data_IF_671230929103
#
_entry.id   IF_671230929103
#
_cell.length_a   1.000
_cell.length_b   1.000
_cell.length_c   1.000
_cell.angle_alpha   90.00
_cell.angle_beta   90.00
_cell.angle_gamma   90.00
#
_symmetry.space_group_name_H-M   'P 1'
#
loop_
_entity.id
_entity.type
_entity.pdbx_description
1 polymer ?
#
# COMPACT_ATOMS: atom_id res chain seq x y z
N UNK A 1 16.90 -33.25 -7.70
CA UNK A 1 17.53 -32.84 -6.27
C UNK A 1 17.32 -31.22 -6.48
N UNK A 2 16.95 -30.34 -5.02
CA UNK A 2 16.52 -29.00 -5.41
C UNK A 2 18.41 -28.44 -4.53
N UNK A 3 19.15 -27.84 -5.46
CA UNK A 3 20.20 -27.50 -4.96
C UNK A 3 19.75 -26.41 -4.10
N UNK A 4 20.41 -26.52 -2.48
CA UNK A 4 19.90 -25.49 -1.69
C UNK A 4 20.52 -24.32 -1.97
N UNK A 5 19.70 -23.54 -1.39
CA UNK A 5 19.63 -22.08 -1.64
C UNK A 5 20.56 -21.28 -0.65
N UNK A 6 21.37 -20.38 -0.70
CA UNK A 6 22.43 -19.93 -0.13
C UNK A 6 21.42 -18.49 0.13
N UNK A 7 22.04 -18.35 1.77
CA UNK A 7 20.78 -17.09 2.11
C UNK A 7 22.05 -16.25 2.79
N UNK A 8 21.69 -15.18 2.19
CA UNK A 8 22.46 -13.82 2.65
C UNK A 8 22.00 -13.18 3.99
N UNK A 9 22.17 -12.39 4.53
CA UNK A 9 21.46 -11.42 5.45
C UNK A 9 21.82 -9.91 6.17
N UNK A 10 21.16 -8.99 6.22
CA UNK A 10 22.02 -7.51 5.81
C UNK A 10 20.83 -6.72 6.76
N UNK A 11 21.56 -6.43 8.29
CA UNK A 11 20.97 -5.61 9.31
C UNK A 11 21.25 -4.09 8.52
N UNK A 12 21.76 -3.89 7.98
CA UNK A 12 22.36 -2.28 7.85
C UNK A 12 22.46 -1.84 6.43
N UNK A 13 21.67 -0.35 5.82
CA UNK A 13 21.00 -0.10 4.45
C UNK A 13 22.62 0.06 4.34
N UNK A 14 23.87 0.21 4.48
CA UNK A 14 25.02 0.43 3.60
C UNK A 14 25.39 -0.76 3.02
N UNK A 15 25.49 -2.06 3.32
CA UNK A 15 25.67 -3.48 2.95
C UNK A 15 24.54 -3.93 2.29
N UNK A 16 23.21 -3.37 1.80
CA UNK A 16 22.00 -3.16 1.14
C UNK A 16 22.53 -2.55 -0.16
N UNK A 17 23.12 -1.38 0.16
CA UNK A 17 23.31 -0.37 -0.75
C UNK A 17 24.67 -1.45 -1.57
N UNK A 18 25.29 -1.95 -1.78
CA UNK A 18 26.33 -3.13 -2.74
C UNK A 18 25.43 -3.80 -3.20
N UNK A 19 24.94 -4.39 -3.00
CA UNK A 19 23.80 -5.38 -3.66
C UNK A 19 22.72 -4.59 -4.64
N UNK A 20 22.52 -3.39 -4.94
CA UNK A 20 21.25 -2.70 -5.41
C UNK A 20 21.46 -2.94 -6.83
N UNK A 21 22.74 -2.94 -7.70
CA UNK A 21 22.65 -3.64 -9.04
C UNK A 21 21.69 -5.16 -9.44
N UNK A 22 22.07 -6.16 -8.22
CA UNK A 22 21.79 -7.52 -8.33
C UNK A 22 19.92 -7.55 -7.57
N UNK A 23 19.99 -6.21 -7.13
CA UNK A 23 18.22 -5.98 -6.61
C UNK A 23 17.53 -5.90 -7.71
N UNK A 24 18.06 -4.46 -8.46
CA UNK A 24 17.27 -3.97 -9.57
C UNK A 24 16.89 -5.20 -10.27
N UNK A 25 18.11 -5.54 -10.53
CA UNK A 25 18.24 -7.10 -11.43
C UNK A 25 17.29 -8.15 -11.41
N UNK A 26 17.44 -8.32 -10.14
CA UNK A 26 16.14 -9.23 -9.77
C UNK A 26 14.35 -8.58 -9.91
N UNK A 27 14.27 -7.34 -9.20
CA UNK A 27 13.07 -6.88 -9.84
C UNK A 27 12.55 -7.34 -11.11
N UNK A 28 13.16 -7.13 -12.35
CA UNK A 28 13.09 -7.09 -13.78
C UNK A 28 12.60 -8.30 -14.11
N UNK A 29 13.11 -9.35 -13.33
CA UNK A 29 13.04 -10.99 -13.92
C UNK A 29 11.56 -11.11 -12.75
N UNK A 30 11.03 -10.41 -11.54
CA UNK A 30 10.17 -11.32 -11.08
C UNK A 30 9.00 -10.31 -11.39
N UNK A 31 7.62 -11.60 -11.98
CA UNK A 31 6.75 -11.00 -12.32
C UNK A 31 5.45 -10.14 -10.95
N UNK A 32 6.06 -10.53 -9.82
CA UNK A 32 5.01 -9.48 -8.48
C UNK A 32 5.95 -8.46 -7.97
N UNK A 33 7.06 -8.00 -8.87
CA UNK A 33 7.66 -6.92 -8.04
C UNK A 33 7.06 -5.53 -8.46
N UNK A 34 6.60 -4.35 -7.44
CA UNK A 34 6.04 -3.67 -7.42
C UNK A 34 7.34 -1.92 -7.55
N UNK A 35 6.60 -0.87 -7.34
CA UNK A 35 7.29 0.31 -6.73
C UNK A 35 7.44 -0.04 -5.21
N UNK A 36 6.80 -0.72 -5.08
CA UNK A 36 6.94 -0.94 -2.90
C UNK A 36 8.39 -2.19 -2.65
N UNK A 37 8.49 -1.95 -3.63
CA UNK A 37 9.55 -3.89 -3.81
C UNK A 37 10.80 -2.67 -4.45
N UNK A 38 11.02 -1.09 -4.89
CA UNK A 38 12.11 -0.78 -5.20
C UNK A 38 13.32 -0.04 -4.01
N UNK A 39 14.07 -0.31 -3.79
CA UNK A 39 15.06 0.48 -2.72
C UNK A 39 14.84 1.99 -2.36
N UNK A 40 14.36 2.71 -3.33
CA UNK A 40 13.88 3.82 -3.49
C UNK A 40 13.03 4.29 -2.34
N UNK A 41 11.88 3.36 -2.30
CA UNK A 41 10.64 3.17 -1.56
C UNK A 41 10.79 2.39 -0.31
N UNK A 42 11.43 1.45 -0.30
CA UNK A 42 12.06 0.92 1.06
C UNK A 42 13.09 1.51 2.12
N UNK A 43 13.86 2.34 1.51
CA UNK A 43 14.90 2.86 1.92
C UNK A 43 14.67 4.54 2.63
N UNK A 44 13.38 5.34 1.30
CA UNK A 44 12.32 6.63 2.10
C UNK A 44 11.36 6.08 3.13
N UNK A 45 11.06 5.21 3.42
CA UNK A 45 10.41 4.56 4.36
C UNK A 45 10.93 4.46 5.71
N UNK A 46 12.03 3.34 5.45
CA UNK A 46 12.92 3.48 6.96
C UNK A 46 13.34 4.88 6.98
N UNK A 47 13.59 5.76 6.63
CA UNK A 47 14.08 6.98 7.12
C UNK A 47 13.20 7.63 7.85
N UNK A 48 11.59 8.21 7.13
CA UNK A 48 10.87 8.51 7.59
C UNK A 48 9.93 7.65 8.95
N UNK A 49 10.74 6.28 8.90
CA UNK A 49 9.14 5.17 9.81
C UNK A 49 10.13 4.63 10.57
N UNK A 50 11.12 4.13 10.13
CA UNK A 50 11.76 2.76 10.62
C UNK A 50 12.45 3.22 11.53
N UNK A 51 11.73 1.78 12.76
CA UNK A 51 12.51 1.42 14.14
C UNK A 51 12.53 0.21 14.36
N UNK A 52 13.62 -0.24 15.00
CA UNK A 52 14.39 -1.40 15.42
C UNK A 52 15.42 -1.91 13.92
N UNK A 53 15.32 -2.78 13.68
CA UNK A 53 16.60 -3.62 12.94
C UNK A 53 16.09 -4.07 11.61
N UNK A 54 16.88 -3.83 10.95
CA UNK A 54 16.74 -4.10 9.28
C UNK A 54 16.95 -5.77 9.53
N UNK A 55 16.55 -6.67 8.12
CA UNK A 55 16.32 -7.80 8.50
C UNK A 55 16.21 -8.55 6.70
N UNK A 56 16.68 -8.21 6.22
CA UNK A 56 16.74 -8.37 4.89
C UNK A 56 17.31 -9.71 4.38
N UNK A 57 16.70 -10.53 3.23
CA UNK A 57 17.43 -11.71 3.50
C UNK A 57 17.49 -11.70 1.42
N UNK A 58 18.62 -12.22 1.16
CA UNK A 58 18.78 -12.35 -0.27
C UNK A 58 19.21 -13.66 -0.31
N UNK A 59 18.37 -14.43 -1.50
CA UNK A 59 18.12 -15.79 -1.75
C UNK A 59 19.24 -16.13 -3.23
N UNK A 60 20.33 -17.11 -2.93
CA UNK A 60 21.08 -17.19 -3.86
C UNK A 60 21.33 -18.77 -4.76
N UNK A 61 21.58 -18.65 -5.77
CA UNK A 61 21.80 -19.82 -6.62
C UNK A 61 22.74 -19.31 -7.78
N UNK A 62 23.97 -20.56 -7.00
CA UNK A 62 25.13 -20.47 -8.09
C UNK A 62 25.31 -18.81 -8.12
N UNK A 63 25.27 -18.14 -7.51
CA UNK A 63 26.03 -16.82 -6.92
C UNK A 63 25.06 -15.70 -7.57
N UNK A 64 23.75 -16.17 -8.41
CA UNK A 64 23.15 -15.45 -9.04
C UNK A 64 21.93 -14.93 -7.64
N UNK A 65 21.35 -13.75 -7.31
CA UNK A 65 20.26 -13.38 -6.33
C UNK A 65 18.78 -13.68 -6.67
N UNK A 66 18.34 -14.81 -6.96
CA UNK A 66 17.20 -15.43 -7.16
C UNK A 66 15.68 -15.02 -6.36
N UNK A 67 15.96 -14.79 -5.18
CA UNK A 67 14.57 -13.80 -4.26
C UNK A 67 15.30 -13.09 -3.28
N UNK A 68 14.53 -12.70 -2.70
CA UNK A 68 14.78 -11.32 -1.88
C UNK A 68 13.31 -11.45 -1.08
N UNK A 69 13.98 -11.21 0.41
CA UNK A 69 12.65 -10.57 1.65
C UNK A 69 13.20 -9.32 2.31
N UNK A 70 12.65 -8.34 2.07
CA UNK A 70 12.79 -7.01 2.43
C UNK A 70 11.70 -6.62 3.81
N UNK A 71 12.98 -7.43 5.33
CA UNK A 71 12.02 -7.83 6.36
C UNK A 71 12.71 -6.90 7.30
N UNK A 72 12.06 -6.35 8.42
CA UNK A 72 12.76 -5.44 9.54
C UNK A 72 12.07 -6.39 11.05
N UNK A 73 13.05 -6.08 12.10
CA UNK A 73 12.37 -6.52 13.46
C UNK A 73 12.00 -5.26 14.13
N UNK A 74 10.67 -4.44 13.98
CA UNK A 74 10.29 -3.49 14.68
C UNK A 74 9.51 -4.05 16.30
N UNK A 75 9.46 -2.89 17.22
CA UNK A 75 8.52 -3.30 18.37
C UNK A 75 7.57 -2.50 18.21
N UNK A 76 6.69 -3.78 18.41
CA UNK A 76 5.09 -2.87 18.53
C UNK A 76 3.90 -3.36 19.42
N UNK A 77 3.17 -1.97 19.85
CA UNK A 77 2.39 -2.42 20.62
C UNK A 77 1.28 -3.56 20.29
N UNK A 78 0.87 -4.69 20.98
CA UNK A 78 -0.02 -5.46 19.93
C UNK A 78 -1.12 -5.41 21.17
N UNK A 79 -1.35 -5.00 22.51
CA UNK A 79 -2.20 -5.09 23.19
C UNK A 79 -1.71 -3.40 24.13
N UNK A 80 -3.04 -2.87 24.78
CA UNK A 80 -2.61 -2.17 25.76
C UNK A 80 -1.32 -2.80 26.84
N UNK A 81 0.01 -1.68 27.00
CA UNK A 81 0.82 -2.79 27.76
C UNK A 81 1.87 -3.34 27.28
N UNK A 82 1.43 -3.87 26.21
CA UNK A 82 1.95 -5.50 25.54
C UNK A 82 2.73 -4.66 24.69
N UNK A 83 4.03 -4.77 24.29
CA UNK A 83 4.92 -4.79 23.76
C UNK A 83 5.68 -5.84 23.19
N UNK A 84 5.23 -6.26 21.67
CA UNK A 84 6.48 -7.51 20.82
C UNK A 84 7.20 -7.22 20.28
N UNK A 85 8.26 -7.47 19.85
CA UNK A 85 9.37 -7.47 18.47
C UNK A 85 8.54 -8.43 17.40
N UNK A 86 8.32 -7.80 16.45
CA UNK A 86 7.38 -8.39 15.34
C UNK A 86 8.88 -8.35 14.02
N UNK A 87 8.77 -9.52 13.39
CA UNK A 87 9.35 -9.84 12.20
C UNK A 87 8.45 -8.99 11.47
N UNK A 88 8.85 -8.24 10.05
CA UNK A 88 7.64 -7.73 9.48
C UNK A 88 8.18 -7.46 8.06
N UNK A 89 7.72 -6.84 6.64
CA UNK A 89 8.14 -6.49 5.67
C UNK A 89 8.60 -5.16 6.26
N UNK A 90 9.83 -4.72 5.01
CA UNK A 90 10.50 -3.45 4.92
C UNK A 90 9.47 -2.58 5.03
N UNK A 91 8.48 -1.31 4.78
CA UNK A 91 7.05 -0.68 4.53
C UNK A 91 6.13 -0.89 5.19
N UNK A 92 5.81 -1.65 5.83
CA UNK A 92 4.77 -2.32 6.66
C UNK A 92 4.56 -1.29 8.21
N UNK A 93 3.88 -0.75 8.15
CA UNK A 93 2.69 0.09 9.19
C UNK A 93 2.60 1.49 9.21
N UNK A 94 3.02 2.24 8.32
CA UNK A 94 2.68 3.75 8.23
C UNK A 94 1.59 3.76 7.76
N UNK A 95 0.76 2.68 7.01
CA UNK A 95 -0.55 2.88 5.99
C UNK A 95 -0.14 3.47 4.55
N UNK A 96 1.33 3.50 4.30
CA UNK A 96 1.15 4.38 2.73
C UNK A 96 1.67 3.03 2.26
N UNK A 97 1.80 1.86 2.35
CA UNK A 97 2.52 0.80 1.39
C UNK A 97 1.77 -0.07 1.14
N UNK A 98 1.33 -0.33 0.45
CA UNK A 98 0.58 -2.02 -0.19
C UNK A 98 1.79 -2.54 -1.40
N UNK A 99 0.83 -3.97 -1.68
CA UNK A 99 1.78 -4.58 -2.31
C UNK A 99 2.95 -4.84 -2.02
N UNK A 100 3.21 -5.40 -0.28
CA UNK A 100 4.71 -5.24 0.29
C UNK A 100 4.60 -7.31 0.06
N UNK A 101 5.70 -7.49 -0.58
CA UNK A 101 5.94 -8.80 -0.99
C UNK A 101 7.09 -9.50 -0.94
N UNK A 102 7.50 -10.85 -0.98
CA UNK A 102 8.78 -11.61 -1.19
C UNK A 102 8.87 -11.78 -2.28
N UNK A 103 10.03 -11.12 -3.13
CA UNK A 103 10.35 -11.58 -4.24
C UNK A 103 10.91 -12.58 -4.56
N UNK A 104 10.73 -13.19 -5.70
CA UNK A 104 11.26 -14.16 -6.43
C UNK A 104 11.37 -13.77 -7.89
N UNK A 105 12.53 -14.39 -8.97
CA UNK A 105 13.06 -14.84 -9.84
C UNK A 105 11.78 -15.67 -10.50
N UNK A 106 11.17 -15.07 -11.82
CA UNK A 106 9.93 -16.69 -12.12
C UNK A 106 10.75 -17.92 -12.38
N UNK A 107 9.86 -18.76 -11.92
CA UNK A 107 10.20 -20.21 -11.97
C UNK A 107 10.64 -20.67 -10.43
N UNK A 108 11.24 -19.39 -9.32
CA UNK A 108 12.10 -20.33 -7.72
C UNK A 108 11.04 -19.75 -7.24
N UNK A 109 9.69 -19.47 -6.85
CA UNK A 109 9.13 -18.99 -6.36
C UNK A 109 8.54 -20.13 -4.79
N UNK A 110 8.68 -21.40 -5.39
CA UNK A 110 8.70 -22.13 -4.50
C UNK A 110 10.13 -22.62 -3.63
N UNK A 111 11.52 -22.35 -4.38
CA UNK A 111 12.58 -22.45 -4.01
C UNK A 111 12.67 -21.47 -2.48
N UNK A 112 12.19 -19.93 -3.63
CA UNK A 112 12.22 -19.25 -2.39
C UNK A 112 11.54 -19.62 -1.21
N UNK A 113 10.15 -19.69 -1.12
CA UNK A 113 9.17 -19.66 0.04
C UNK A 113 9.62 -20.95 0.92
N UNK A 114 10.37 -21.94 0.39
CA UNK A 114 10.80 -23.26 1.46
C UNK A 114 12.40 -23.07 1.71
N UNK A 115 13.36 -22.05 1.63
CA UNK A 115 14.14 -21.62 1.87
C UNK A 115 13.93 -20.63 3.28
N UNK A 116 13.18 -19.86 2.88
CA UNK A 116 12.55 -18.87 3.47
C UNK A 116 11.98 -19.52 4.73
N UNK A 117 11.04 -20.34 4.87
CA UNK A 117 10.16 -21.12 5.67
C UNK A 117 11.25 -21.92 6.46
N UNK A 118 12.00 -22.68 6.11
CA UNK A 118 13.32 -23.64 6.56
C UNK A 118 14.71 -22.55 7.44
N UNK A 119 14.68 -21.42 6.74
CA UNK A 119 15.42 -20.56 7.89
C UNK A 119 14.92 -19.72 8.77
N UNK A 120 13.08 -19.54 8.70
CA UNK A 120 12.97 -18.82 9.42
C UNK A 120 12.24 -20.21 11.16
N UNK A 121 12.58 -21.28 10.46
CA UNK A 121 12.22 -22.21 11.94
C UNK A 121 13.39 -22.17 12.13
N UNK A 122 14.63 -22.56 11.44
CA UNK A 122 16.25 -22.69 12.09
C UNK A 122 16.69 -21.66 12.95
N UNK A 123 15.92 -20.72 13.02
CA UNK A 123 16.17 -19.14 13.94
C UNK A 123 15.82 -19.10 14.87
N UNK A 124 16.10 -19.30 16.24
CA UNK A 124 15.91 -18.45 17.26
C UNK A 124 15.55 -17.18 17.40
N UNK A 125 15.31 -16.80 16.37
CA UNK A 125 15.19 -14.66 16.54
C UNK A 125 14.78 -13.73 17.63
N UNK A 126 14.72 -12.87 17.76
CA UNK A 126 14.80 -12.19 18.99
C UNK A 126 13.27 -11.75 18.77
N UNK A 127 12.13 -12.15 17.78
CA UNK A 127 11.13 -11.82 17.37
C UNK A 127 9.79 -12.87 18.21
N UNK A 128 8.59 -12.51 18.34
CA UNK A 128 7.98 -13.38 18.86
C UNK A 128 6.69 -13.54 18.17
N UNK A 129 6.64 -12.95 16.80
CA UNK A 129 5.46 -12.66 16.34
C UNK A 129 6.08 -11.98 14.54
N UNK A 130 5.87 -12.90 13.81
CA UNK A 130 6.18 -12.73 12.14
C UNK A 130 4.52 -11.98 11.19
N UNK A 131 4.81 -11.02 11.23
CA UNK A 131 3.56 -10.22 10.12
C UNK A 131 3.89 -10.04 8.90
N UNK A 132 3.30 -10.80 7.68
CA UNK A 132 3.50 -10.30 6.22
C UNK A 132 1.90 -9.80 5.93
N UNK A 133 2.03 -8.29 6.06
CA UNK A 133 0.98 -7.51 5.97
C UNK A 133 0.90 -7.36 3.93
N UNK A 134 -0.26 -6.43 3.76
CA UNK A 134 -0.29 -6.30 2.75
C UNK A 134 -0.13 -6.84 1.27
N UNK A 135 0.26 -8.44 1.70
CA UNK A 135 0.30 -8.82 0.41
C UNK A 135 -0.55 -9.27 -0.69
N UNK A 136 -0.46 -8.93 -1.81
CA UNK A 136 -1.15 -9.01 -3.17
C UNK A 136 -1.81 -10.64 -3.08
N UNK A 137 -3.08 -10.96 -2.87
CA UNK A 137 -3.51 -12.16 -3.06
C UNK A 137 -3.30 -13.10 -3.95
N UNK A 138 -2.88 -12.27 -5.36
CA UNK A 138 -1.59 -13.23 -6.36
C UNK A 138 -0.53 -13.61 -5.85
N UNK A 139 0.10 -13.05 -4.61
CA UNK A 139 1.45 -13.38 -4.25
C UNK A 139 2.02 -14.88 -4.90
N UNK A 140 3.04 -14.81 -5.91
CA UNK A 140 3.29 -16.29 -6.19
C UNK A 140 3.78 -16.89 -4.48
N UNK A 141 4.88 -16.23 -4.33
CA UNK A 141 5.61 -16.54 -2.95
C UNK A 141 4.60 -17.15 -1.77
N UNK A 142 3.76 -15.88 -1.69
CA UNK A 142 2.72 -16.22 -0.81
C UNK A 142 1.53 -17.23 -0.59
N UNK A 143 1.01 -17.04 -1.82
CA UNK A 143 0.73 -18.56 -2.17
C UNK A 143 1.11 -19.81 -1.76
N UNK A 144 2.30 -20.03 -1.86
CA UNK A 144 3.23 -21.28 -1.21
C UNK A 144 3.29 -21.08 0.40
N UNK A 145 3.77 -19.97 0.97
CA UNK A 145 3.93 -19.98 2.20
C UNK A 145 2.62 -20.49 3.24
N UNK A 146 1.32 -19.64 2.60
CA UNK A 146 0.42 -19.89 3.44
C UNK A 146 -0.18 -21.74 3.66
N UNK A 147 -0.13 -22.73 2.89
CA UNK A 147 0.00 -23.91 3.07
C UNK A 147 0.67 -24.54 4.18
N UNK A 148 2.22 -24.15 4.07
CA UNK A 148 2.91 -24.58 4.86
C UNK A 148 2.70 -24.22 6.48
N UNK A 149 2.49 -22.68 6.23
CA UNK A 149 1.99 -22.28 7.61
C UNK A 149 0.79 -23.29 8.73
N UNK A 150 0.21 -24.08 8.42
CA UNK A 150 -1.04 -24.75 8.46
C UNK A 150 -0.34 -26.00 9.52
N UNK A 151 1.01 -26.26 9.37
CA UNK A 151 1.86 -27.24 10.39
C UNK A 151 1.17 -27.03 11.34
N UNK A 152 1.68 -28.13 12.25
CA UNK A 152 1.51 -28.16 13.97
C UNK A 152 2.98 -27.40 14.57
N UNK A 153 3.37 -26.63 13.64
CA UNK A 153 4.98 -25.92 14.60
C UNK A 153 4.38 -24.80 15.12
N UNK A 154 3.42 -23.89 13.45
CA UNK A 154 3.15 -22.93 14.28
C UNK A 154 1.11 -22.26 14.18
N UNK A 155 1.02 -21.86 15.01
CA UNK A 155 -0.02 -20.59 15.15
C UNK A 155 -0.21 -19.49 14.15
N UNK A 156 -1.39 -19.97 13.28
CA UNK A 156 -1.38 -18.70 11.91
C UNK A 156 -2.84 -18.13 12.29
N UNK A 157 -2.91 -17.11 11.77
CA UNK A 157 -3.95 -16.25 11.94
C UNK A 157 -3.91 -15.06 10.48
N UNK A 158 -5.10 -15.36 9.54
CA UNK A 158 -5.21 -14.75 8.19
C UNK A 158 -6.77 -13.77 8.17
N UNK A 159 -6.08 -12.91 7.35
CA UNK A 159 -7.14 -12.22 6.92
C UNK A 159 -7.19 -11.45 5.88
N UNK A 160 -7.73 -10.69 5.18
CA UNK A 160 -8.13 -10.31 4.25
C UNK A 160 -8.80 -8.59 4.14
N UNK A 161 -7.80 -7.95 3.19
CA UNK A 161 -8.38 -6.32 3.34
C UNK A 161 -8.77 -6.05 1.91
N UNK A 162 -9.95 -5.46 1.66
CA UNK A 162 -10.32 -5.27 -0.19
C UNK A 162 -9.15 -4.66 -0.61
N UNK A 163 -8.63 -4.37 -2.11
CA UNK A 163 -8.05 -4.01 -2.74
C UNK A 163 -8.71 -3.31 -4.11
N UNK A 164 -8.81 -3.13 -5.03
CA UNK A 164 -9.23 -2.69 -6.45
C UNK A 164 -8.67 -2.01 -7.20
N UNK A 165 -8.35 -2.19 -8.31
CA UNK A 165 -7.31 -2.05 -9.89
C UNK A 165 -8.36 -1.69 -11.00
N UNK A 166 -8.02 -0.70 -11.97
CA UNK A 166 -9.09 -0.70 -13.14
C UNK A 166 -7.76 -1.69 -13.89
N UNK A 167 -8.29 -2.26 -15.09
CA UNK A 167 -7.54 -2.68 -16.61
C UNK A 167 -8.27 -1.89 -17.88
N UNK A 168 -6.96 -1.03 -17.53
CA UNK A 168 -7.17 -0.14 -18.55
C UNK A 168 -7.23 -0.59 -20.00
N UNK A 169 -8.10 -0.18 -20.87
CA UNK A 169 -8.44 -0.57 -22.13
C UNK A 169 -7.20 0.48 -23.45
N UNK A 170 -7.24 -0.01 -24.42
CA UNK A 170 -6.46 0.71 -25.20
C UNK A 170 -7.00 1.92 -25.77
N UNK A 171 -8.09 2.40 -25.59
CA UNK A 171 -8.81 3.69 -26.42
C UNK A 171 -9.54 4.02 -24.83
N UNK A 172 -9.83 5.62 -24.66
CA UNK A 172 -10.59 6.16 -23.58
C UNK A 172 -11.94 5.78 -24.29
N UNK A 173 -12.26 6.17 -25.25
CA UNK A 173 -13.77 5.35 -25.99
C UNK A 173 -13.91 4.09 -25.67
N UNK A 174 -13.43 3.33 -25.45
CA UNK A 174 -13.58 2.12 -25.04
C UNK A 174 -13.48 1.64 -23.23
N UNK A 175 -12.83 3.13 -22.71
CA UNK A 175 -13.19 2.76 -21.59
C UNK A 175 -14.62 3.35 -20.81
N UNK A 176 -14.54 4.35 -21.30
CA UNK A 176 -16.03 4.93 -21.24
C UNK A 176 -17.06 3.96 -21.15
N UNK A 177 -17.14 3.21 -22.30
CA UNK A 177 -18.14 2.41 -22.67
C UNK A 177 -17.96 0.88 -21.58
N UNK A 178 -17.24 0.90 -20.73
CA UNK A 178 -17.08 -0.03 -19.34
C UNK A 178 -18.09 0.75 -18.68
N UNK A 179 -18.19 2.37 -18.29
CA UNK A 179 -18.59 2.55 -16.97
C UNK A 179 -20.25 2.63 -17.26
N UNK A 180 -20.71 2.80 -15.83
CA UNK A 180 -22.06 2.76 -16.07
C UNK A 180 -22.49 3.82 -16.66
N UNK A 181 -23.68 3.99 -17.20
CA UNK A 181 -23.89 5.39 -18.40
C UNK A 181 -24.29 6.32 -17.35
N UNK A 182 -24.48 6.12 -16.02
CA UNK A 182 -25.02 7.30 -15.66
C UNK A 182 -23.34 8.15 -14.85
N UNK A 183 -22.26 7.62 -14.92
CA UNK A 183 -21.03 7.92 -14.13
C UNK A 183 -20.08 8.43 -15.77
N UNK A 184 -20.49 8.07 -16.69
CA UNK A 184 -20.25 8.25 -18.02
C UNK A 184 -20.58 9.65 -18.56
N UNK A 185 -22.10 9.78 -18.34
CA UNK A 185 -22.52 11.11 -18.39
C UNK A 185 -22.45 11.66 -17.41
N UNK A 186 -22.37 11.97 -16.31
CA UNK A 186 -21.95 12.61 -15.13
C UNK A 186 -20.50 13.11 -15.08
N UNK A 187 -19.09 12.47 -15.88
CA UNK A 187 -17.99 12.73 -16.34
C UNK A 187 -17.96 13.75 -17.35
N UNK A 188 -18.41 13.56 -18.51
CA UNK A 188 -19.09 14.06 -20.16
C UNK A 188 -19.51 16.17 -19.36
N UNK A 189 -20.74 15.38 -18.74
CA UNK A 189 -21.37 16.73 -17.95
C UNK A 189 -20.29 18.14 -17.34
N UNK A 190 -19.79 17.05 -16.18
CA UNK A 190 -19.23 18.26 -15.70
C UNK A 190 -17.84 18.62 -15.90
N UNK A 191 -17.17 17.96 -16.81
CA UNK A 191 -16.29 18.63 -17.69
C UNK A 191 -16.48 19.75 -18.10
N UNK A 192 -18.02 20.05 -19.28
CA UNK A 192 -18.21 20.59 -20.28
C UNK A 192 -18.47 21.52 -19.01
N UNK A 193 -18.91 21.76 -17.66
CA UNK A 193 -19.88 22.49 -17.09
C UNK A 193 -18.01 23.32 -16.93
N UNK A 194 -17.37 22.41 -16.03
CA UNK A 194 -15.98 23.28 -15.74
C UNK A 194 -15.59 24.31 -16.71
N UNK A 195 -15.14 23.48 -18.24
CA UNK A 195 -14.89 24.71 -19.34
C UNK A 195 -15.46 25.49 -19.62
N UNK A 196 -16.82 25.75 -18.90
CA UNK A 196 -17.75 27.00 -19.22
C UNK A 196 -17.81 28.28 -18.42
N UNK A 197 -17.48 27.43 -16.81
CA UNK A 197 -17.32 28.29 -16.33
C UNK A 197 -16.00 29.23 -15.33
N UNK A 198 -15.30 28.62 -15.73
CA UNK A 198 -13.74 28.58 -14.99
C UNK A 198 -12.47 28.27 -16.29
N UNK A 199 -11.17 29.08 -16.36
CA UNK A 199 -10.34 28.56 -16.83
C UNK A 199 -9.61 27.84 -16.00
N UNK A 200 -9.96 26.57 -17.01
CA UNK A 200 -9.17 24.96 -15.80
C UNK A 200 -8.26 24.74 -17.13
N UNK A 201 -7.22 24.34 -15.80
CA UNK A 201 -5.75 23.81 -16.56
C UNK A 201 -5.51 22.34 -15.80
N UNK A 202 -5.30 21.15 -16.32
CA UNK A 202 -4.85 20.06 -16.03
C UNK A 202 -3.41 19.79 -16.31
N UNK A 203 -2.11 19.60 -15.46
CA UNK A 203 -1.21 19.75 -15.86
C UNK A 203 -0.54 18.67 -14.96
N UNK A 204 0.71 17.67 -15.30
CA UNK A 204 1.57 16.69 -14.30
C UNK A 204 2.37 18.20 -14.04
N UNK A 205 2.98 17.73 -12.81
CA UNK A 205 4.43 18.10 -12.44
C UNK A 205 5.69 18.04 -12.90
N UNK A 206 6.34 18.78 -13.25
CA UNK A 206 7.53 18.23 -14.12
C UNK A 206 9.03 19.04 -13.83
N UNK A 207 8.66 19.89 -12.76
CA UNK A 207 9.86 20.60 -11.98
C UNK A 207 9.85 20.24 -10.70
N UNK A 208 10.93 20.22 -9.97
CA UNK A 208 11.13 20.38 -8.72
C UNK A 208 9.98 21.04 -8.01
N UNK A 209 10.19 22.57 -8.35
CA UNK A 209 9.18 23.33 -7.77
C UNK A 209 8.12 23.40 -7.93
N UNK A 210 7.35 22.69 -9.35
CA UNK A 210 5.98 22.09 -9.28
C UNK A 210 5.60 21.04 -8.55
N UNK A 211 6.53 20.03 -7.57
CA UNK A 211 6.53 19.14 -7.21
C UNK A 211 6.14 19.27 -6.07
N UNK A 212 7.02 20.40 -5.52
CA UNK A 212 7.28 21.18 -4.17
C UNK A 212 5.98 22.13 -3.76
N UNK A 213 5.53 22.38 -5.17
CA UNK A 213 4.46 23.10 -4.66
C UNK A 213 3.01 22.67 -4.74
N UNK A 214 2.76 21.48 -5.35
CA UNK A 214 1.81 20.16 -5.67
C UNK A 214 1.52 19.28 -4.69
N UNK A 215 2.77 19.19 -3.54
CA UNK A 215 2.86 18.61 -2.40
C UNK A 215 2.52 19.37 -1.21
N UNK A 216 2.75 20.71 -0.96
CA UNK A 216 2.19 21.66 0.06
C UNK A 216 0.90 21.96 -0.07
N UNK A 217 0.23 21.95 -1.49
CA UNK A 217 -1.30 21.93 -1.72
C UNK A 217 -1.89 21.02 -1.42
N UNK A 218 -1.35 19.29 -2.18
CA UNK A 218 -1.78 18.26 -1.25
C UNK A 218 -1.81 18.36 0.07
N UNK A 219 -1.23 18.29 1.15
CA UNK A 219 -1.04 18.68 2.22
C UNK A 219 -2.35 20.09 3.06
N UNK A 220 -2.50 20.90 2.42
CA UNK A 220 -3.58 21.87 2.46
C UNK A 220 -4.79 20.96 2.27
N UNK A 221 -4.68 20.49 1.00
CA UNK A 221 -6.16 20.61 0.67
C UNK A 221 -6.84 18.94 1.19
N UNK A 222 -6.03 18.38 2.04
CA UNK A 222 -6.47 16.74 2.66
C UNK A 222 -6.25 17.21 4.27
N UNK A 223 -5.72 18.01 4.38
CA UNK A 223 -6.05 18.49 5.98
C UNK A 223 -7.02 19.19 6.19
N UNK A 224 -7.28 20.45 4.99
CA UNK A 224 -8.71 20.57 5.40
C UNK A 224 -9.86 19.91 5.36
N UNK A 225 -9.78 18.66 4.50
CA UNK A 225 -10.92 17.81 4.47
C UNK A 225 -11.11 17.15 5.67
N UNK A 226 -10.29 17.06 6.47
CA UNK A 226 -10.30 15.96 7.84
C UNK A 226 -10.77 16.93 8.99
N UNK A 227 -10.16 18.03 8.84
CA UNK A 227 -10.34 19.22 9.26
C UNK A 227 -12.00 19.43 9.72
N UNK A 228 -12.62 19.22 8.95
CA UNK A 228 -14.45 19.14 8.65
C UNK A 228 -14.65 17.86 8.87
N UNK A 229 -14.01 16.83 9.18
CA UNK A 229 -14.37 15.83 9.58
C UNK A 229 -14.31 15.56 11.34
N UNK A 230 -13.42 16.86 11.83
CA UNK A 230 -12.85 16.66 13.08
C UNK A 230 -11.64 15.99 13.78
N UNK A 231 -10.69 15.40 12.29
CA UNK A 231 -9.78 14.61 12.79
C UNK A 231 -8.70 15.13 12.39
N UNK A 232 -7.39 15.24 12.26
CA UNK A 232 -6.43 15.73 12.13
C UNK A 232 -5.60 15.59 10.66
N UNK A 233 -6.16 14.33 10.49
CA UNK A 233 -5.64 14.19 8.70
C UNK A 233 -4.24 13.38 9.29
N UNK A 234 -3.75 12.81 7.96
CA UNK A 234 -2.33 11.60 7.81
C UNK A 234 -1.39 12.63 7.95
N UNK A 235 -1.20 13.95 6.84
CA UNK A 235 -0.45 14.70 6.89
C UNK A 235 -0.19 15.86 8.16
N UNK A 236 -0.64 15.32 9.08
CA UNK A 236 -0.57 16.30 10.25
C UNK A 236 0.88 15.89 10.89
N UNK A 237 1.81 14.65 10.34
CA UNK A 237 2.65 14.02 11.10
C UNK A 237 4.19 14.74 9.98
N UNK A 238 5.29 14.93 10.39
CA UNK A 238 5.79 15.70 10.04
C UNK A 238 7.01 14.61 8.98
N UNK A 239 7.20 13.35 9.43
CA UNK A 239 7.42 12.20 9.35
C UNK A 239 7.38 11.45 8.29
N UNK A 240 5.76 11.80 7.61
CA UNK A 240 5.07 11.51 6.93
C UNK A 240 5.10 12.65 5.84
N UNK A 241 5.41 14.01 5.56
CA UNK A 241 5.88 14.64 4.99
C UNK A 241 6.75 14.49 4.62
N UNK A 242 7.73 14.91 5.43
CA UNK A 242 9.17 14.09 5.07
C UNK A 242 9.43 12.93 3.92
N UNK A 243 8.95 11.76 4.46
CA UNK A 243 8.44 10.67 3.79
C UNK A 243 8.00 11.11 2.22
N UNK A 244 6.92 11.95 1.72
CA UNK A 244 6.46 12.12 0.67
C UNK A 244 6.90 13.04 -0.09
N UNK A 245 8.20 13.97 0.52
CA UNK A 245 9.07 15.02 -0.27
C UNK A 245 10.06 14.32 -0.67
N UNK A 246 10.73 13.06 -0.30
CA UNK A 246 11.62 12.54 -0.40
C UNK A 246 11.46 11.32 -1.28
N UNK A 247 10.39 10.46 -1.26
CA UNK A 247 10.09 9.72 -2.38
C UNK A 247 9.70 10.49 -3.83
N UNK A 248 9.08 11.39 -3.76
CA UNK A 248 8.61 12.66 -5.27
C UNK A 248 9.65 12.87 -5.68
N UNK A 249 10.86 13.59 -5.25
CA UNK A 249 12.12 13.98 -6.00
C UNK A 249 13.06 12.49 -6.31
N UNK A 250 13.03 11.59 -5.32
CA UNK A 250 13.36 9.91 -5.88
C UNK A 250 12.80 9.39 -7.30
N UNK A 251 11.01 9.91 -7.69
CA UNK A 251 10.36 9.09 -8.30
C UNK A 251 10.69 9.92 -9.55
N UNK A 252 10.46 11.25 -9.39
CA UNK A 252 10.61 12.51 -10.47
C UNK A 252 11.84 12.20 -11.43
N UNK A 253 13.35 11.83 -10.53
CA UNK A 253 14.23 11.57 -11.16
C UNK A 253 14.19 10.06 -12.10
N UNK A 254 13.47 9.21 -11.39
CA UNK A 254 13.46 7.47 -12.19
C UNK A 254 12.04 7.86 -12.94
N UNK A 255 11.71 9.46 -13.66
CA UNK A 255 10.62 9.40 -14.02
C UNK A 255 9.38 8.39 -13.91
N UNK A 256 8.71 8.12 -12.41
CA UNK A 256 8.09 7.21 -11.85
C UNK A 256 7.03 7.92 -11.08
N UNK A 257 7.23 9.26 -11.22
CA UNK A 257 5.95 10.09 -10.52
C UNK A 257 4.77 10.78 -11.29
N UNK A 258 3.67 10.38 -10.72
CA UNK A 258 2.27 10.88 -11.61
C UNK A 258 1.99 11.47 -10.72
N UNK A 259 2.16 12.99 -10.76
CA UNK A 259 1.82 13.84 -9.52
C UNK A 259 1.33 14.91 -10.29
N UNK A 260 -0.66 14.51 -10.42
CA UNK A 260 -1.26 15.55 -11.54
C UNK A 260 -1.78 16.50 -10.80
N UNK A 261 -2.16 17.85 -10.96
CA UNK A 261 -3.06 19.09 -10.63
C UNK A 261 -4.06 19.43 -11.20
N UNK A 262 -5.57 19.89 -11.09
CA UNK A 262 -5.97 20.85 -11.97
C UNK A 262 -6.44 22.26 -11.10
N UNK A 263 -5.86 23.45 -11.83
CA UNK A 263 -5.92 24.78 -11.46
C UNK A 263 -7.42 25.22 -12.00
N UNK A 264 -7.97 26.40 -11.54
CA UNK A 264 -9.46 26.75 -12.06
C UNK A 264 -9.21 28.54 -11.47
N UNK A 265 -9.08 29.35 -12.71
CA UNK A 265 -8.50 30.36 -12.64
C UNK A 265 -7.51 30.99 -11.95
N UNK A 266 -6.37 30.22 -12.22
CA UNK A 266 -5.20 30.34 -11.16
C UNK A 266 -5.05 29.83 -10.06
N UNK A 267 -5.49 28.82 -9.60
CA UNK A 267 -5.98 28.41 -7.97
C UNK A 267 -5.74 26.93 -8.76
N UNK A 268 -4.83 26.10 -7.77
CA UNK A 268 -4.70 24.69 -7.72
C UNK A 268 -5.43 24.00 -7.06
N UNK A 269 -7.03 23.75 -7.49
CA UNK A 269 -8.36 22.95 -6.45
C UNK A 269 -8.35 21.86 -6.56
N UNK A 270 -7.53 21.17 -7.26
CA UNK A 270 -7.22 19.37 -6.84
C UNK A 270 -5.66 18.85 -7.02
N UNK A 271 -5.51 17.89 -6.68
CA UNK A 271 -3.71 17.34 -6.56
C UNK A 271 -4.67 15.79 -6.49
N UNK A 272 -3.53 15.01 -7.72
CA UNK A 272 -3.54 13.18 -6.91
C UNK A 272 -2.41 13.25 -7.03
N UNK A 273 -1.78 12.56 -6.19
CA UNK A 273 -0.33 11.59 -5.93
C UNK A 273 -0.35 10.31 -6.42
N UNK A 274 0.03 10.21 -7.54
CA UNK A 274 0.55 8.46 -7.74
C UNK A 274 1.76 8.27 -8.11
N UNK A 275 2.30 6.89 -8.68
CA UNK A 275 3.26 6.46 -8.79
C UNK A 275 3.48 5.23 -10.51
N UNK A 276 3.83 5.60 -11.10
CA UNK A 276 4.44 4.59 -12.28
C UNK A 276 5.41 3.81 -12.27
N UNK A 277 4.87 2.56 -12.47
CA UNK A 277 5.80 1.37 -12.37
C UNK A 277 5.75 0.54 -13.29
N UNK A 278 6.73 0.05 -14.46
CA UNK A 278 6.04 -0.02 -15.92
C UNK A 278 5.56 0.11 -16.41
N UNK A 279 4.06 -0.40 -16.22
CA UNK A 279 2.54 -0.46 -17.48
C UNK A 279 1.59 -0.19 -15.97
N UNK A 280 2.10 0.04 -14.62
CA UNK A 280 1.01 0.31 -14.18
C UNK A 280 1.44 1.61 -13.14
N UNK A 281 0.43 2.18 -12.88
CA UNK A 281 -0.04 3.34 -12.09
C UNK A 281 -0.75 2.74 -11.02
N UNK A 282 -0.05 3.29 -9.50
CA UNK A 282 -0.23 3.06 -7.96
C UNK A 282 -1.19 4.73 -7.35
N UNK A 283 -2.15 4.76 -7.49
CA UNK A 283 -2.80 5.66 -6.78
C UNK A 283 -2.94 5.89 -5.30
N UNK A 284 -1.76 6.77 -4.70
CA UNK A 284 -1.60 7.03 -3.23
C UNK A 284 -2.63 7.92 -2.29
N UNK A 285 -2.76 8.83 -2.99
CA UNK A 285 -3.40 9.94 -2.03
C UNK A 285 -4.04 11.21 -3.43
N UNK A 286 -4.94 12.00 -2.78
CA UNK A 286 -5.74 13.12 -3.70
C UNK A 286 -6.32 14.06 -2.56
N UNK A 287 -6.26 14.75 -3.20
CA UNK A 287 -7.01 16.19 -1.88
C UNK A 287 -7.65 16.99 -2.88
N UNK A 288 -8.80 17.95 -2.95
CA UNK A 288 -9.29 18.38 -3.70
C UNK A 288 -10.43 19.96 -2.54
N UNK A 289 -10.17 20.89 -2.81
CA UNK A 289 -11.05 21.82 -2.37
C UNK A 289 -12.30 21.62 -2.10
N UNK A 290 -12.68 21.96 -0.99
CA UNK A 290 -14.16 21.55 -0.85
C UNK A 290 -15.50 22.76 -1.15
N UNK A 291 -14.48 23.24 -1.50
CA UNK A 291 -15.35 25.04 -2.10
C UNK A 291 -15.90 24.42 -3.68
N UNK A 292 -14.91 23.78 -4.41
CA UNK A 292 -15.28 23.19 -5.42
C UNK A 292 -15.99 22.19 -5.31
N UNK A 293 -17.00 21.17 -4.84
CA UNK A 293 -17.12 19.85 -4.42
C UNK A 293 -18.42 19.67 -5.58
N UNK A 294 -19.03 20.80 -5.36
CA UNK A 294 -20.27 20.82 -6.78
C UNK A 294 -19.95 20.73 -8.22
N UNK A 295 -18.56 21.28 -7.94
CA UNK A 295 -17.76 20.86 -9.79
C UNK A 295 -17.24 19.85 -10.02
N UNK A 296 -16.76 18.75 -8.82
CA UNK A 296 -16.68 17.61 -8.94
C UNK A 296 -15.26 17.52 -9.09
N UNK A 297 -14.61 18.41 -9.07
CA UNK A 297 -13.21 19.03 -9.03
C UNK A 297 -12.00 17.42 -9.17
N UNK A 298 -12.39 16.91 -7.80
CA UNK A 298 -11.44 15.56 -7.93
C UNK A 298 -11.63 14.77 -8.45
N UNK A 299 -13.07 14.26 -9.34
CA UNK A 299 -13.48 13.35 -9.86
C UNK A 299 -13.13 13.61 -11.23
N UNK A 300 -13.09 15.33 -12.04
CA UNK A 300 -12.44 15.46 -13.44
C UNK A 300 -10.71 15.26 -13.49
N UNK A 301 -10.05 15.98 -12.02
CA UNK A 301 -8.89 15.17 -12.84
C UNK A 301 -8.46 13.84 -12.97
N UNK A 302 -9.01 13.11 -11.72
CA UNK A 302 -9.06 11.58 -11.72
C UNK A 302 -9.41 10.83 -13.52
N UNK A 303 -10.21 11.52 -14.13
CA UNK A 303 -10.94 11.24 -14.95
C UNK A 303 -10.11 11.61 -16.36
N UNK A 304 -9.37 12.83 -15.98
CA UNK A 304 -8.34 13.73 -17.24
C UNK A 304 -6.88 12.58 -16.93
N UNK A 305 -6.38 12.01 -15.74
CA UNK A 305 -5.52 11.11 -15.98
C UNK A 305 -5.36 10.17 -15.88
N UNK A 306 -7.04 9.46 -16.25
CA UNK A 306 -6.74 7.35 -16.22
C UNK A 306 -6.72 8.28 -17.97
N UNK A 307 -7.56 9.35 -18.63
CA UNK A 307 -7.43 9.43 -19.77
C UNK A 307 -5.81 9.50 -20.44
N UNK A 308 -4.96 10.30 -19.65
CA UNK A 308 -3.49 10.29 -20.25
C UNK A 308 -3.02 9.22 -20.06
N UNK A 309 -3.06 8.36 -19.01
CA UNK A 309 -2.59 6.89 -18.83
C UNK A 309 -2.65 5.47 -19.84
N UNK A 310 -3.86 5.72 -20.61
CA UNK A 310 -4.58 5.18 -21.48
C UNK A 310 -3.74 5.45 -23.08
N UNK A 311 -4.08 6.95 -23.11
CA UNK A 311 -3.27 7.35 -24.30
C UNK A 311 -1.41 6.90 -24.10
N UNK A 312 -1.31 7.01 -22.90
CA UNK A 312 0.45 6.35 -22.66
C UNK A 312 0.88 5.04 -22.44
N UNK A 313 -0.49 3.87 -23.26
CA UNK A 313 -0.58 2.49 -22.78
C UNK A 313 -0.05 2.28 -21.69
N UNK A 314 -0.29 2.71 -20.39
CA UNK A 314 -0.44 1.98 -19.30
C UNK A 314 -1.85 1.12 -19.17
N UNK A 315 -1.82 -0.14 -18.72
CA UNK A 315 -2.00 -1.53 -18.30
C UNK A 315 -3.23 -1.35 -17.12
N UNK A 316 -2.73 -0.65 -16.37
CA UNK A 316 -3.48 -1.21 -14.92
C UNK A 316 -2.86 0.07 -14.04
N UNK A 317 -4.61 0.79 -14.00
CA UNK A 317 -4.42 1.84 -12.88
C UNK A 317 -5.34 1.23 -11.42
N UNK A 318 -4.24 0.93 -10.19
CA UNK A 318 -4.37 0.96 -8.83
C UNK A 318 -4.65 1.82 -8.04
N UNK A 319 -6.09 1.24 -7.29
CA UNK A 319 -6.64 2.45 -5.93
C UNK A 319 -5.95 1.79 -4.89
N UNK A 320 -4.85 1.22 -4.72
CA UNK A 320 -4.70 0.65 -3.51
C UNK A 320 -5.79 -0.13 -2.96
N UNK A 321 -5.34 -0.24 -1.78
CA UNK A 321 -5.83 -1.17 -0.56
C UNK A 321 -7.61 0.11 0.07
N UNK A 322 -8.61 -0.18 0.88
CA UNK A 322 -9.49 0.37 1.00
C UNK A 322 -11.08 0.14 0.83
N UNK A 323 -11.78 0.31 1.22
CA UNK A 323 -13.08 0.05 0.87
C UNK A 323 -13.66 0.78 -0.64
N UNK A 324 -14.32 -0.92 -1.55
CA UNK A 324 -14.38 -0.30 -3.12
C UNK A 324 -15.38 1.16 -3.21
N UNK A 325 -16.06 1.24 -2.57
CA UNK A 325 -17.40 2.33 -1.96
C UNK A 325 -17.37 3.20 -3.65
N UNK A 326 -16.50 4.39 -4.16
CA UNK A 326 -16.32 5.22 -5.02
C UNK A 326 -15.84 4.43 -6.11
N UNK A 327 -14.85 3.58 -6.21
CA UNK A 327 -13.79 2.97 -6.59
C UNK A 327 -14.44 1.82 -7.89
N UNK A 328 -15.70 1.80 -7.02
CA UNK A 328 -16.69 0.77 -8.40
C UNK A 328 -17.12 2.01 -9.25
N UNK A 329 -17.45 2.72 -9.28
CA UNK A 329 -17.97 3.85 -10.13
C UNK A 329 -16.93 3.99 -11.27
N UNK A 330 -15.34 3.62 -11.32
CA UNK A 330 -14.55 3.92 -12.55
C UNK A 330 -14.50 2.35 -12.57
N UNK A 331 -15.14 1.57 -12.67
CA UNK A 331 -15.32 0.17 -13.45
C UNK A 331 -13.89 -0.38 -12.54
N UNK A 332 -13.48 0.01 -11.56
CA UNK A 332 -13.01 -0.93 -10.57
C UNK A 332 -13.02 -2.07 -10.81
N UNK A 333 -12.62 -3.61 -10.60
CA UNK A 333 -12.75 -4.77 -10.38
C UNK A 333 -12.13 -4.97 -8.59
N UNK A 334 -12.52 -5.52 -7.71
CA UNK A 334 -12.58 -6.30 -6.57
C UNK A 334 -11.37 -6.96 -6.19
N UNK A 335 -10.57 -6.47 -5.30
CA UNK A 335 -9.10 -7.82 -5.39
C UNK A 335 -9.05 -7.40 -3.98
N UNK A 336 -8.02 -8.57 -2.92
CA UNK A 336 -8.15 -8.05 -1.70
C UNK A 336 -6.44 -8.16 -1.73
N UNK A 337 -5.70 -7.76 -0.45
CA UNK A 337 -4.68 -7.90 -0.10
C UNK A 337 -4.67 -9.52 1.30
N UNK A 338 -3.86 -10.14 1.21
CA UNK A 338 -3.09 -10.59 2.76
C UNK A 338 -2.47 -10.49 3.65
N UNK A 339 -3.42 -10.36 5.13
CA UNK A 339 -2.79 -10.23 5.90
C UNK A 339 -2.43 -11.81 7.15
N UNK A 340 -0.84 -11.89 6.70
CA UNK A 340 -0.46 -13.39 6.89
C UNK A 340 0.17 -12.98 8.90
N UNK A 341 -0.19 -13.61 9.90
CA UNK A 341 0.11 -13.24 10.74
C UNK A 341 0.76 -15.31 11.77
N UNK A 342 1.81 -15.28 12.04
CA UNK A 342 2.03 -16.72 12.38
C UNK A 342 3.40 -16.32 13.80
N UNK A 343 3.19 -17.47 14.59
CA UNK A 343 4.04 -17.53 15.45
C UNK A 343 4.47 -19.28 15.79
N UNK A 344 5.73 -19.35 16.48
CA UNK A 344 5.19 -20.35 17.17
C UNK A 344 4.50 -20.89 17.99
N UNK A 345 3.99 -22.24 18.10
CA UNK A 345 2.77 -22.85 19.03
C UNK A 345 3.59 -22.91 20.43
N UNK A 346 3.22 -22.07 21.31
CA UNK A 346 2.89 -22.54 22.43
C UNK A 346 4.49 -21.09 23.26
N UNK A 347 4.46 -20.32 22.37
CA UNK A 347 4.68 -18.95 22.46
C UNK A 347 3.99 -17.89 22.96
N UNK A 348 4.54 -16.73 23.26
CA UNK A 348 3.83 -15.24 23.41
C UNK A 348 2.98 -14.90 22.04
N UNK A 349 3.27 -14.91 21.06
CA UNK A 349 2.69 -14.63 19.83
C UNK A 349 1.72 -15.54 19.63
N UNK A 350 1.39 -17.05 19.86
CA UNK A 350 0.86 -17.62 19.73
C UNK A 350 -0.46 -17.66 20.60
N UNK A 351 -0.40 -17.28 21.92
CA UNK A 351 -1.24 -16.65 22.71
C UNK A 351 -2.06 -15.67 22.46
N UNK A 352 -1.16 -14.55 22.02
CA UNK A 352 -1.88 -13.41 21.20
C UNK A 352 -2.39 -13.75 20.05
N UNK A 353 -2.07 -14.52 18.86
CA UNK A 353 -3.12 -14.63 17.57
C UNK A 353 -4.43 -15.67 18.49
N UNK A 354 -4.02 -16.40 19.22
CA UNK A 354 -5.27 -17.38 19.83
C UNK A 354 -6.64 -16.14 20.41
N UNK A 355 -6.02 -14.96 21.40
CA UNK A 355 -6.90 -14.20 21.38
C UNK A 355 -7.55 -13.60 20.58
N UNK A 356 -6.58 -13.11 19.21
CA UNK A 356 -7.03 -12.04 18.45
C UNK A 356 -8.24 -12.99 17.61
N UNK A 357 -8.08 -13.92 17.35
CA UNK A 357 -9.09 -15.18 16.74
C UNK A 357 -10.00 -15.33 17.65
N UNK A 358 -10.16 -15.09 18.76
CA UNK A 358 -11.44 -15.47 19.58
C UNK A 358 -12.11 -14.20 19.26
N UNK A 359 -11.51 -12.74 20.01
CA UNK A 359 -12.11 -11.94 19.66
C UNK A 359 -12.49 -11.77 18.44
N UNK A 360 -12.21 -11.55 17.49
CA UNK A 360 -12.75 -11.59 16.19
C UNK A 360 -13.93 -12.26 15.84
N UNK A 361 -13.77 -14.01 16.30
CA UNK A 361 -15.12 -14.81 16.01
C UNK A 361 -16.10 -14.39 17.24
N UNK A 362 -16.23 -13.80 18.46
CA UNK A 362 -16.95 -13.28 19.35
C UNK A 362 -17.32 -12.11 18.42
N UNK A 363 -16.60 -10.75 17.99
CA UNK A 363 -17.27 -9.80 17.45
C UNK A 363 -18.31 -9.76 16.40
N UNK A 364 -17.92 -11.37 15.47
CA UNK A 364 -18.47 -11.97 14.25
C UNK A 364 -20.11 -12.49 14.47
N UNK A 365 -19.72 -12.90 15.95
CA UNK A 365 -21.06 -13.90 16.42
C UNK A 365 -21.92 -12.52 17.19
N UNK A 366 -21.41 -11.82 17.77
CA UNK A 366 -22.27 -10.42 18.04
C UNK A 366 -22.65 -9.58 17.25
N UNK A 367 -22.28 -9.56 15.87
CA UNK A 367 -22.74 -8.83 14.50
C UNK A 367 -23.89 -9.59 14.16
N UNK A 368 -23.83 -10.79 14.11
CA UNK A 368 -24.43 -11.82 13.44
C UNK A 368 -26.17 -11.85 14.45
N UNK A 369 -25.74 -11.89 15.57
CA UNK A 369 -27.02 -12.11 16.87
C UNK A 369 -27.66 -10.72 17.28
N UNK A 370 -27.01 -9.57 16.69
CA UNK A 370 -27.85 -7.82 16.35
C UNK A 370 -28.24 -7.65 15.70
N UNK A 371 -29.34 -6.84 15.98
CA UNK A 371 -29.74 -5.53 14.66
C UNK A 371 -29.04 -4.97 14.44
N UNK A 372 -29.50 -4.67 12.70
CA UNK A 372 -28.15 -3.60 12.61
C UNK A 372 -28.21 -2.35 13.35
N UNK A 373 -29.33 -1.88 13.89
CA UNK A 373 -29.02 -0.70 14.31
C UNK A 373 -28.50 -0.38 15.61
N UNK A 374 -28.41 -1.78 16.63
CA UNK A 374 -27.57 -1.69 17.91
C UNK A 374 -26.19 -1.94 17.23
N UNK A 375 -26.06 -2.41 16.17
CA UNK A 375 -24.88 -2.83 15.88
C UNK A 375 -24.03 -1.83 15.24
N UNK A 376 -24.75 -0.75 14.96
CA UNK A 376 -24.02 0.64 14.46
C UNK A 376 -23.83 1.55 15.75
N UNK A 377 -24.72 1.35 17.07
CA UNK A 377 -24.50 2.13 17.70
C UNK A 377 -23.12 1.60 18.49
N UNK A 378 -22.90 0.59 18.65
CA UNK A 378 -21.52 -0.03 19.41
C UNK A 378 -20.50 -0.03 18.94
N UNK A 379 -20.40 0.08 17.36
CA UNK A 379 -19.36 0.07 16.79
C UNK A 379 -19.17 1.95 16.50
N UNK A 380 -20.11 2.97 16.21
CA UNK A 380 -19.28 4.08 16.53
C UNK A 380 -19.30 4.60 17.99
N UNK A 381 -19.70 3.88 19.36
CA UNK A 381 -18.91 4.01 20.80
C UNK A 381 -17.62 3.81 20.61
N UNK A 382 -17.45 2.31 19.92
CA UNK A 382 -16.13 1.68 19.78
C UNK A 382 -15.00 2.29 19.35
N UNK A 383 -15.56 3.04 17.87
CA UNK A 383 -14.80 3.71 17.44
C UNK A 383 -14.30 5.26 17.57
N UNK A 384 -15.29 5.69 18.53
CA UNK A 384 -14.86 6.52 19.31
C UNK A 384 -14.08 6.78 20.51
N UNK A 385 -14.21 5.26 20.73
CA UNK A 385 -12.78 5.17 22.10
C UNK A 385 -11.97 4.86 21.77
N UNK A 386 -11.42 4.12 20.57
CA UNK A 386 -10.10 3.84 19.77
C UNK A 386 -9.26 5.09 19.65
N UNK A 387 -10.01 6.33 18.98
CA UNK A 387 -9.73 7.53 18.26
C UNK A 387 -9.07 8.15 19.01
N UNK A 388 -9.15 8.22 20.83
CA UNK A 388 -8.81 9.11 21.57
C UNK A 388 -7.46 8.11 21.98
N UNK A 389 -7.21 7.18 21.78
CA UNK A 389 -5.76 6.46 22.31
C UNK A 389 -4.94 6.41 21.37
N UNK A 390 -5.39 6.57 19.74
CA UNK A 390 -4.69 6.62 18.89
C UNK A 390 -3.52 8.47 19.07
N UNK A 391 -4.05 9.13 19.57
CA UNK A 391 -3.46 10.29 19.65
C UNK A 391 -2.44 10.64 20.96
N UNK A 392 -2.23 9.31 21.61
CA UNK A 392 -1.30 9.59 22.79
C UNK A 392 -0.01 8.11 22.51
N UNK A 393 0.80 8.34 21.21
CA UNK A 393 1.35 7.51 21.37
C UNK A 393 2.45 7.84 20.09
#
# INVERSE_FOLDING_TARGET
MTSSLNISVWNNAKDIEKILPEWETLLDQAPSATIFSTWEWLASWWRSFGHGELFVLGFYQAGELIGLAPLCVAERSVAVSVKMKVLCFLGDGSGDSDNLDIIAKSGYEDAVAEALLQHLKALSGPWQLIQLNTMPSGSPVGARLVPHMASREWTTFERSKPASSIDLPDTWKEYLGRLASEDRNNLTRYRKRLSKRYAAKFYKATSREEVDFCLQTLYRLHQQRWQLRGESGSFASTDRRNFYSDISHLFMARGWLELWALEVDGLTVAVQFAFRYRDHVFQLQEGFDPQYSSDRVGMLLRGHVIEQLIAERIKCYDFLGGEPGYKSRWGAVKDHYIYLQFARRRSLGSAYLLLMKNAMNGKQTLRNKLPKFAWDILHHVNTGLMGRHATKA
#
